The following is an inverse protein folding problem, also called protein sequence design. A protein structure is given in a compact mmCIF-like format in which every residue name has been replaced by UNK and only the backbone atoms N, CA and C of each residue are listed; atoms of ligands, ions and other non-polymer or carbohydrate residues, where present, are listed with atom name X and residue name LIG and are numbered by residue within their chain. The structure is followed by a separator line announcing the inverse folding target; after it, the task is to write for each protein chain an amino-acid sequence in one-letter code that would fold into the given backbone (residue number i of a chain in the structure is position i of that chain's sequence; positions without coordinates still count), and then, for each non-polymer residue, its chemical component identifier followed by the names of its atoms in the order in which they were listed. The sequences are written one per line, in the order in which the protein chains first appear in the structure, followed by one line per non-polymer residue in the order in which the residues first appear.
data_IF_440708998693
#
_entry.id   IF_440708998693
#
_cell.length_a   1.000
_cell.length_b   1.000
_cell.length_c   1.000
_cell.angle_alpha   90.00
_cell.angle_beta   90.00
_cell.angle_gamma   90.00
#
_symmetry.space_group_name_H-M   'P 1'
#
loop_
_entity.id
_entity.type
_entity.pdbx_description
1 polymer ?
#
# COMPACT_ATOMS: atom_id res chain seq x y z
N UNK A 1 8.02 25.47 -17.04
CA UNK A 1 8.14 24.95 -17.62
C UNK A 1 7.76 24.88 -18.68
N UNK A 2 7.82 25.05 -20.22
CA UNK A 2 7.10 24.38 -21.55
C UNK A 2 6.55 23.14 -21.31
N UNK A 3 5.52 22.69 -21.73
CA UNK A 3 5.15 21.70 -22.47
C UNK A 3 5.82 20.76 -22.96
N UNK A 4 6.64 20.76 -24.11
CA UNK A 4 6.81 20.04 -24.80
C UNK A 4 8.73 19.60 -23.86
N UNK A 5 8.76 20.76 -22.97
CA UNK A 5 10.08 20.19 -22.50
C UNK A 5 9.93 19.19 -21.20
N UNK A 6 8.40 19.67 -20.49
CA UNK A 6 8.22 18.88 -19.59
C UNK A 6 7.65 16.88 -19.81
N UNK A 7 6.95 17.08 -21.23
CA UNK A 7 7.11 15.97 -21.95
C UNK A 7 8.50 15.26 -22.66
N UNK A 8 9.73 15.81 -22.87
CA UNK A 8 10.45 15.37 -22.83
C UNK A 8 11.45 14.98 -21.84
N UNK A 9 10.96 15.05 -20.22
CA UNK A 9 11.63 15.07 -18.77
C UNK A 9 11.33 13.97 -18.77
N UNK A 10 9.56 14.15 -18.73
CA UNK A 10 8.96 12.62 -18.12
C UNK A 10 9.21 11.58 -19.22
N UNK A 11 9.50 11.26 -20.71
CA UNK A 11 9.96 10.39 -21.20
C UNK A 11 11.29 10.54 -20.73
N UNK A 12 12.01 10.85 -20.60
CA UNK A 12 13.55 10.41 -20.71
C UNK A 12 13.23 9.87 -19.15
N UNK A 13 12.99 10.54 -18.06
CA UNK A 13 12.80 9.65 -16.71
C UNK A 13 12.33 8.47 -16.45
N UNK A 14 10.52 8.21 -17.25
CA UNK A 14 10.51 7.30 -17.61
C UNK A 14 11.49 5.98 -18.52
N UNK A 15 12.57 6.27 -19.76
CA UNK A 15 13.51 5.15 -19.92
C UNK A 15 14.11 4.83 -18.60
N UNK A 16 14.38 5.72 -17.41
CA UNK A 16 15.57 5.60 -16.38
C UNK A 16 14.82 4.93 -15.44
N UNK A 17 13.72 5.14 -14.91
CA UNK A 17 12.66 4.04 -14.57
C UNK A 17 12.55 2.29 -14.68
N UNK A 18 12.69 2.48 -16.34
CA UNK A 18 12.74 0.90 -16.67
C UNK A 18 14.24 0.48 -16.46
N UNK A 19 15.18 0.98 -16.19
CA UNK A 19 16.31 0.41 -16.62
C UNK A 19 16.90 0.31 -14.82
N UNK A 20 17.38 -0.90 -14.32
CA UNK A 20 17.86 -1.08 -13.24
C UNK A 20 18.66 -0.74 -12.64
N UNK A 21 18.64 0.11 -11.32
CA UNK A 21 19.65 0.72 -10.53
C UNK A 21 19.00 2.07 -9.96
N UNK A 22 19.70 3.13 -9.39
CA UNK A 22 19.65 4.30 -8.84
C UNK A 22 19.39 5.46 -9.83
N UNK A 23 19.76 5.81 -10.92
CA UNK A 23 19.97 6.64 -12.01
C UNK A 23 18.88 6.88 -12.05
N UNK A 24 17.65 6.57 -12.16
CA UNK A 24 15.87 7.17 -11.83
C UNK A 24 16.02 8.27 -10.86
N UNK A 25 16.14 8.01 -9.64
CA UNK A 25 15.86 8.69 -8.42
C UNK A 25 16.86 9.66 -8.29
N UNK A 26 18.20 9.45 -8.77
CA UNK A 26 19.39 9.89 -8.93
C UNK A 26 18.85 11.78 -9.62
N UNK A 27 18.54 11.19 -10.68
CA UNK A 27 18.15 11.87 -12.29
C UNK A 27 16.85 13.01 -11.98
N UNK A 28 15.71 12.25 -11.48
CA UNK A 28 13.99 13.10 -10.65
C UNK A 28 15.19 14.00 -9.57
N UNK A 29 15.22 13.31 -8.82
CA UNK A 29 15.95 14.94 -7.84
C UNK A 29 16.90 15.98 -8.07
N UNK A 30 17.46 15.96 -9.51
CA UNK A 30 18.46 16.76 -10.33
C UNK A 30 17.21 17.79 -10.80
N UNK A 31 16.27 16.83 -11.83
CA UNK A 31 15.52 17.26 -12.52
C UNK A 31 14.52 18.18 -11.84
N UNK A 32 14.12 17.77 -10.52
CA UNK A 32 12.64 18.45 -9.64
C UNK A 32 13.16 19.79 -9.50
N UNK A 33 14.81 20.23 -9.24
CA UNK A 33 14.83 21.44 -9.27
C UNK A 33 14.37 22.37 -10.28
N UNK A 34 13.83 21.67 -11.14
CA UNK A 34 13.35 22.41 -12.16
C UNK A 34 11.72 23.01 -12.68
N UNK A 35 11.55 21.73 -11.62
CA UNK A 35 9.79 21.87 -11.26
C UNK A 35 9.14 22.67 -10.15
N UNK A 36 8.27 23.59 -10.68
CA UNK A 36 8.04 24.64 -9.62
C UNK A 36 6.11 24.36 -9.53
N UNK A 37 5.82 24.90 -8.65
CA UNK A 37 4.32 24.78 -8.27
C UNK A 37 3.20 24.75 -9.70
N UNK A 38 3.92 26.02 -9.84
CA UNK A 38 2.55 26.52 -11.23
C UNK A 38 2.60 25.39 -12.62
N UNK A 39 3.93 24.30 -12.18
CA UNK A 39 3.98 23.33 -13.29
C UNK A 39 2.64 22.14 -12.41
N UNK A 40 2.75 22.26 -11.38
CA UNK A 40 1.59 21.37 -11.50
C UNK A 40 0.15 20.66 -12.22
N UNK A 41 -0.06 22.07 -12.88
CA UNK A 41 -1.38 21.48 -13.75
C UNK A 41 -1.18 21.03 -14.63
N UNK A 42 -0.17 21.17 -15.18
CA UNK A 42 0.67 20.64 -16.30
C UNK A 42 0.94 19.13 -16.17
N UNK A 43 1.49 18.79 -15.11
CA UNK A 43 2.00 17.62 -14.78
C UNK A 43 0.76 16.85 -14.35
N UNK A 44 -0.53 17.28 -13.88
CA UNK A 44 -1.89 16.69 -13.72
C UNK A 44 -2.37 16.55 -15.03
N UNK A 45 -2.24 16.82 -15.92
CA UNK A 45 -2.66 16.46 -17.18
C UNK A 45 -2.10 15.08 -17.92
N UNK A 46 -0.52 15.32 -17.55
CA UNK A 46 0.30 14.10 -17.65
C UNK A 46 -0.20 12.52 -17.23
N UNK A 47 -1.02 12.42 -15.86
CA UNK A 47 -1.15 11.38 -15.52
C UNK A 47 -2.38 10.91 -16.44
N UNK A 48 -3.03 11.81 -17.37
CA UNK A 48 -4.10 10.94 -18.61
C UNK A 48 -3.21 10.89 -20.08
N UNK A 49 -3.13 11.87 -19.92
CA UNK A 49 -2.09 12.00 -21.35
C UNK A 49 -0.88 11.93 -20.81
N UNK A 50 0.10 10.62 -21.33
CA UNK A 50 1.58 10.87 -21.07
C UNK A 50 2.20 11.31 -22.09
N UNK A 51 2.97 11.61 -22.00
CA UNK A 51 3.90 11.81 -23.56
C UNK A 51 4.03 10.79 -24.34
N UNK A 52 4.60 11.11 -25.71
CA UNK A 52 4.84 10.12 -26.38
C UNK A 52 6.22 9.11 -25.64
N UNK A 53 5.82 7.73 -25.87
CA UNK A 53 6.70 6.58 -25.21
C UNK A 53 8.20 6.98 -26.02
N UNK A 54 9.75 6.98 -25.42
CA UNK A 54 10.96 7.56 -25.50
C UNK A 54 11.11 6.46 -27.16
N UNK A 55 11.82 7.31 -27.81
CA UNK A 55 12.25 6.07 -28.66
C UNK A 55 12.78 4.85 -28.76
N UNK A 56 14.17 5.03 -27.73
CA UNK A 56 14.60 3.89 -27.08
C UNK A 56 14.35 2.90 -25.88
N UNK A 57 12.75 2.48 -26.39
CA UNK A 57 11.77 1.83 -25.91
C UNK A 57 10.39 1.62 -26.75
N UNK A 58 10.58 -0.18 -26.64
CA UNK A 58 9.76 -0.96 -27.17
C UNK A 58 8.35 -0.73 -27.08
N UNK A 59 7.42 -0.58 -27.35
CA UNK A 59 5.81 -0.25 -27.21
C UNK A 59 5.29 -1.48 -27.08
N UNK A 60 5.78 -2.38 -27.56
CA UNK A 60 5.24 -4.20 -27.57
C UNK A 60 5.67 -4.32 -25.76
N UNK A 61 6.69 -3.79 -25.77
CA UNK A 61 7.30 -4.67 -24.32
C UNK A 61 6.69 -4.33 -22.85
N UNK A 62 5.68 -2.93 -23.02
CA UNK A 62 5.03 -2.17 -22.23
C UNK A 62 3.81 -2.32 -21.85
N UNK A 63 3.16 -3.53 -22.67
CA UNK A 63 2.06 -3.71 -22.61
C UNK A 63 1.27 -2.59 -22.95
N UNK A 64 -0.19 -2.23 -22.38
CA UNK A 64 -1.55 -1.63 -22.90
C UNK A 64 -1.58 -0.41 -22.06
N UNK A 65 -1.13 -0.46 -20.97
CA UNK A 65 -1.31 0.67 -20.00
C UNK A 65 0.62 0.77 -19.04
N UNK A 66 1.47 0.32 -19.57
CA UNK A 66 2.77 0.09 -18.96
C UNK A 66 3.41 1.68 -19.00
N UNK A 67 3.18 2.21 -20.30
CA UNK A 67 3.77 3.83 -20.34
C UNK A 67 3.21 4.66 -19.23
N UNK A 68 1.77 4.52 -19.17
CA UNK A 68 1.21 5.41 -18.70
C UNK A 68 1.40 4.93 -16.92
N UNK A 69 1.69 4.06 -16.30
CA UNK A 69 1.94 3.94 -14.92
C UNK A 69 3.37 4.19 -14.56
N UNK A 70 4.24 4.16 -16.11
CA UNK A 70 5.57 4.82 -15.52
C UNK A 70 5.87 5.95 -15.33
N UNK A 71 5.29 6.89 -16.43
CA UNK A 71 4.98 8.10 -16.25
C UNK A 71 4.13 8.73 -15.25
N UNK A 72 2.79 7.91 -14.16
CA UNK A 72 2.32 8.82 -13.11
C UNK A 72 3.47 8.29 -12.01
N UNK A 73 4.26 7.18 -11.78
CA UNK A 73 5.20 6.99 -11.25
C UNK A 73 6.89 7.96 -11.27
N UNK A 74 6.83 8.27 -12.27
CA UNK A 74 8.14 9.52 -12.64
C UNK A 74 7.14 10.92 -12.49
N UNK A 75 6.23 11.06 -12.25
CA UNK A 75 5.43 12.59 -12.21
C UNK A 75 5.27 12.55 -10.39
N UNK A 76 4.74 11.44 -10.10
CA UNK A 76 4.47 11.11 -8.28
C UNK A 76 5.95 11.44 -7.95
N UNK A 77 7.47 10.74 -8.20
CA UNK A 77 8.72 11.04 -7.58
C UNK A 77 8.88 13.20 -7.98
N UNK A 78 9.13 13.21 -9.12
CA UNK A 78 8.71 14.93 -9.29
C UNK A 78 8.17 15.44 -8.27
N UNK A 79 6.97 14.83 -7.67
CA UNK A 79 6.22 15.96 -6.87
C UNK A 79 6.62 15.73 -5.67
N UNK A 80 7.09 14.64 -5.33
CA UNK A 80 8.17 13.93 -3.80
C UNK A 80 9.02 14.80 -3.28
N UNK A 81 9.90 15.33 -4.43
CA UNK A 81 11.02 16.36 -4.35
C UNK A 81 10.06 18.24 -4.34
N UNK A 82 9.23 18.36 -4.71
CA UNK A 82 8.36 19.26 -3.90
C UNK A 82 8.45 19.93 -2.70
N UNK A 83 8.23 18.38 -1.77
CA UNK A 83 8.03 18.48 -0.37
C UNK A 83 6.82 19.13 -0.13
N UNK A 84 6.31 19.75 0.47
CA UNK A 84 5.25 20.02 1.71
C UNK A 84 4.35 20.65 0.29
N UNK A 85 5.22 21.50 -0.75
CA UNK A 85 4.31 22.56 -1.61
C UNK A 85 3.99 21.76 -2.62
N UNK A 86 3.71 20.12 -2.59
CA UNK A 86 3.62 19.39 -3.56
C UNK A 86 2.24 18.94 -3.01
N UNK A 87 1.81 18.95 -1.79
CA UNK A 87 0.87 18.39 -0.55
C UNK A 87 -0.69 18.23 -0.95
N UNK A 88 -0.89 19.44 -1.47
CA UNK A 88 -2.13 19.65 -1.86
C UNK A 88 -2.18 18.76 -3.43
N UNK A 89 -1.16 18.73 -3.97
CA UNK A 89 -1.49 17.73 -5.56
C UNK A 89 -1.75 16.37 -4.77
N UNK A 90 -1.00 16.19 -4.19
CA UNK A 90 -1.00 14.83 -3.61
C UNK A 90 -2.58 14.17 -2.90
N UNK A 91 -2.90 15.19 -2.08
CA UNK A 91 -3.63 14.71 -1.36
C UNK A 91 -5.09 14.69 -2.55
N UNK A 92 -5.10 15.61 -3.32
CA UNK A 92 -6.01 15.89 -4.30
C UNK A 92 -6.03 14.26 -5.30
N UNK A 93 -4.96 13.76 -5.51
CA UNK A 93 -5.14 12.33 -6.22
C UNK A 93 -5.40 11.02 -5.00
N UNK A 94 -4.90 11.89 -3.47
CA UNK A 94 -4.91 10.01 -3.00
C UNK A 94 -6.56 10.02 -2.19
N UNK A 95 -7.44 11.07 -2.31
CA UNK A 95 -8.57 11.59 -1.75
C UNK A 95 -9.62 11.81 -2.73
N UNK A 96 -9.22 12.20 -3.94
CA UNK A 96 -9.60 12.37 -5.01
C UNK A 96 -11.29 11.72 -5.68
N UNK A 97 -12.50 11.91 -6.12
CA UNK A 97 -13.20 10.75 -6.80
C UNK A 97 -12.77 10.27 -7.59
N UNK A 98 -11.43 9.81 -8.14
CA UNK A 98 -11.41 9.31 -9.78
C UNK A 98 -9.63 8.39 -9.03
N UNK A 99 -10.31 6.96 -9.24
CA UNK A 99 -9.29 6.13 -8.97
C UNK A 99 -7.52 5.88 -8.86
N UNK A 100 -7.62 7.00 -9.63
CA UNK A 100 -5.78 7.15 -10.16
C UNK A 100 -4.92 7.90 -10.10
N UNK A 101 -4.14 7.73 -9.59
CA UNK A 101 -3.09 6.42 -8.83
C UNK A 101 -3.40 6.55 -6.91
N UNK A 102 -4.26 6.60 -6.18
CA UNK A 102 -4.30 6.93 -5.13
C UNK A 102 -3.66 5.75 -4.11
N UNK A 103 -3.00 5.25 -3.98
CA UNK A 103 -2.28 4.25 -3.00
C UNK A 103 -1.06 4.85 -3.40
N UNK A 104 -0.51 5.17 -4.69
CA UNK A 104 1.27 5.86 -4.45
C UNK A 104 0.96 7.36 -4.51
N UNK A 105 -0.10 8.21 -4.41
CA UNK A 105 0.03 9.40 -4.23
C UNK A 105 0.53 9.01 -2.21
N UNK A 106 -0.39 8.12 -1.57
CA UNK A 106 -0.28 8.05 0.01
C UNK A 106 0.98 7.60 0.09
N UNK A 107 1.53 6.62 -0.59
CA UNK A 107 3.01 6.39 0.00
C UNK A 107 4.31 7.57 -0.66
N UNK A 108 3.67 8.78 -1.61
CA UNK A 108 4.98 9.65 -1.59
C UNK A 108 4.39 10.53 -0.54
N UNK A 109 3.32 10.79 0.01
CA UNK A 109 2.72 11.22 1.27
C UNK A 109 3.42 10.50 3.07
N UNK A 110 3.32 9.47 2.69
CA UNK A 110 3.94 8.94 3.98
C UNK A 110 5.48 9.13 3.34
N UNK A 111 6.15 8.98 2.78
CA UNK A 111 7.53 9.71 2.26
C UNK A 111 8.10 10.82 2.98
N UNK A 112 7.09 11.65 2.69
CA UNK A 112 7.10 13.34 2.96
C UNK A 112 7.45 13.32 4.24
N UNK A 113 6.61 12.51 5.13
CA UNK A 113 6.23 12.33 6.32
C UNK A 113 7.87 11.88 7.10
N UNK A 114 7.99 10.83 6.58
CA UNK A 114 9.45 10.23 7.53
C UNK A 114 10.48 10.83 6.65
N UNK A 115 10.75 11.88 6.04
CA UNK A 115 11.51 13.20 5.74
C UNK A 115 11.25 14.22 6.69
N UNK A 116 10.62 13.88 7.39
CA UNK A 116 9.83 15.29 8.57
C UNK A 116 9.60 16.21 8.15
N UNK A 117 8.85 16.45 6.30
CA UNK A 117 8.06 17.57 5.62
C UNK A 117 6.89 17.69 5.87
N UNK A 118 6.65 16.75 7.00
CA UNK A 118 4.91 16.82 6.99
C UNK A 118 4.31 16.47 8.23
N UNK A 119 3.72 16.99 9.25
CA UNK A 119 3.26 16.89 10.65
C UNK A 119 2.62 15.73 11.06
N UNK A 120 1.95 15.06 11.78
CA UNK A 120 1.31 13.76 12.41
C UNK A 120 0.07 14.10 11.96
N UNK A 121 -0.58 14.88 11.59
CA UNK A 121 -1.87 15.14 11.85
C UNK A 121 -2.36 14.60 9.87
N UNK A 122 -1.52 14.52 9.18
CA UNK A 122 -1.27 14.24 8.02
C UNK A 122 -1.74 12.70 7.89
N UNK A 123 -0.88 11.85 8.92
CA UNK A 123 -0.83 10.58 8.66
C UNK A 123 -1.79 10.31 9.28
N UNK A 124 -2.71 10.51 10.53
CA UNK A 124 -3.55 10.62 11.20
C UNK A 124 -4.91 11.08 10.53
N UNK A 125 -4.79 11.36 9.41
CA UNK A 125 -6.00 11.81 8.40
C UNK A 125 -5.74 10.75 7.05
N UNK A 126 -5.19 10.23 6.43
CA UNK A 126 -4.84 8.72 6.18
C UNK A 126 -5.25 8.01 6.62
N UNK A 127 -5.27 7.73 8.16
CA UNK A 127 -5.46 6.22 8.89
C UNK A 127 -7.41 6.44 9.15
N UNK A 128 -7.43 7.35 9.41
CA UNK A 128 -9.17 7.70 9.42
C UNK A 128 -10.00 7.69 8.47
N UNK A 129 -9.45 7.82 6.92
CA UNK A 129 -9.91 7.72 5.97
C UNK A 129 -9.36 6.49 4.90
N UNK A 130 -8.63 5.59 5.60
CA UNK A 130 -8.33 4.16 4.52
C UNK A 130 -9.61 3.55 4.39
N UNK A 131 -10.88 3.11 5.51
CA UNK A 131 -11.67 2.34 5.06
C UNK A 131 -12.60 3.15 4.46
N UNK A 132 -12.91 4.13 3.25
CA UNK A 132 -13.43 4.59 3.08
C UNK A 132 -12.27 4.25 1.13
N UNK A 133 -11.96 3.99 1.10
CA UNK A 133 -11.07 3.50 -0.32
C UNK A 133 -11.46 1.65 -0.63
N UNK A 134 -11.12 2.18 -1.67
CA UNK A 134 -11.14 0.44 -2.37
C UNK A 134 -9.94 -0.26 -2.28
N UNK A 135 -9.93 -2.14 -1.58
CA UNK A 135 -8.79 -2.70 -1.71
C UNK A 135 -7.74 -2.39 -2.42
N UNK A 136 -7.54 -2.23 -3.75
CA UNK A 136 -6.37 -1.86 -4.70
C UNK A 136 -5.38 -0.85 -4.18
N UNK A 137 -6.17 0.39 -3.38
CA UNK A 137 -5.08 1.74 -2.98
C UNK A 137 -5.07 0.82 -1.57
N UNK A 138 -4.95 0.06 -0.91
CA UNK A 138 -4.69 -0.85 0.02
C UNK A 138 -3.57 -1.48 0.13
N UNK A 139 -3.34 -2.53 -1.07
CA UNK A 139 -2.72 -3.10 -1.74
C UNK A 139 -1.06 -2.40 -1.78
N UNK A 140 -1.48 -1.62 -2.92
CA UNK A 140 -0.67 -0.62 -3.62
C UNK A 140 0.31 0.16 -2.19
N UNK A 141 -0.45 0.63 -1.12
CA UNK A 141 -0.03 1.25 0.02
C UNK A 141 0.46 0.49 0.95
N UNK A 142 0.18 -0.59 0.91
CA UNK A 142 0.72 -1.79 1.85
C UNK A 142 1.80 -2.51 1.01
N UNK A 143 2.52 -2.88 0.00
CA UNK A 143 3.22 -2.83 -1.15
C UNK A 143 4.39 -2.00 -0.82
N UNK A 144 3.92 -0.74 -1.00
CA UNK A 144 5.01 0.33 -1.60
C UNK A 144 5.54 0.49 0.21
N UNK A 145 4.70 0.46 1.33
CA UNK A 145 5.63 0.65 2.39
C UNK A 145 6.70 -0.78 3.04
N UNK A 146 5.95 -1.68 2.30
CA UNK A 146 6.51 -2.50 3.21
C UNK A 146 8.05 -3.14 2.18
N UNK A 147 8.14 -2.40 1.39
CA UNK A 147 8.90 -2.91 0.20
C UNK A 147 9.96 -1.65 0.77
N UNK A 148 9.85 -0.25 1.34
CA UNK A 148 10.39 0.95 2.20
C UNK A 148 10.94 0.70 3.22
N UNK A 149 10.08 -0.62 4.20
CA UNK A 149 10.46 -0.88 5.68
C UNK A 149 12.02 -1.73 5.52
N UNK A 150 12.00 -2.34 4.58
CA UNK A 150 13.57 -2.61 4.27
C UNK A 150 14.90 -2.16 4.11
N UNK A 151 14.30 -0.96 4.03
CA UNK A 151 15.73 -0.32 3.43
C UNK A 151 15.74 0.97 5.17
N UNK A 152 14.53 1.20 5.69
CA UNK A 152 13.99 2.38 6.84
C UNK A 152 13.05 1.83 7.45
N UNK A 153 13.87 1.71 9.08
CA UNK A 153 12.49 0.99 9.70
C UNK A 153 11.80 1.83 10.17
N UNK A 154 12.14 3.48 9.77
CA UNK A 154 10.72 3.69 10.49
C UNK A 154 9.25 3.98 9.67
N UNK A 155 9.15 3.64 8.68
CA UNK A 155 7.99 3.19 7.61
C UNK A 155 7.20 2.07 8.94
N UNK A 156 7.88 0.99 9.82
CA UNK A 156 7.53 0.42 10.44
C UNK A 156 6.46 1.02 11.62
N UNK A 157 6.43 2.34 11.73
CA UNK A 157 5.74 3.45 12.82
C UNK A 157 4.68 3.96 12.04
N UNK A 158 5.16 3.82 10.81
CA UNK A 158 3.50 4.43 9.79
C UNK A 158 2.58 2.90 9.69
N UNK A 159 3.07 2.05 9.55
CA UNK A 159 2.22 1.13 8.93
C UNK A 159 1.56 0.65 10.22
N UNK A 160 2.15 1.00 11.38
CA UNK A 160 1.41 0.44 12.74
C UNK A 160 0.77 1.10 12.93
N UNK A 161 0.34 2.86 12.77
CA UNK A 161 -0.58 4.23 12.74
C UNK A 161 -1.98 3.41 11.74
N UNK A 162 -1.72 2.49 10.40
CA UNK A 162 -2.85 2.24 9.81
C UNK A 162 -3.53 1.18 10.05
N UNK A 163 -4.60 1.30 11.34
CA UNK A 163 -5.36 -0.16 11.96
C UNK A 163 -6.17 -0.62 11.17
N UNK A 164 -6.77 -0.12 9.66
CA UNK A 164 -7.83 -0.34 8.95
C UNK A 164 -7.97 -1.61 8.79
N UNK A 165 -8.92 -2.73 8.44
CA UNK A 165 -8.65 -3.82 8.39
C UNK A 165 -8.15 -4.80 6.84
N UNK A 166 -9.24 -3.89 6.25
CA UNK A 166 -8.79 -4.16 4.62
C UNK A 166 -7.24 -3.98 4.41
N UNK A 167 -6.53 -2.72 5.11
CA UNK A 167 -4.98 -2.34 5.16
C UNK A 167 -4.58 -3.46 5.91
N UNK A 168 -4.93 -3.93 6.80
CA UNK A 168 -4.58 -5.22 7.18
C UNK A 168 -3.81 -6.48 6.58
N UNK A 169 -5.43 -7.01 5.98
CA UNK A 169 -4.92 -7.87 4.84
C UNK A 169 -4.54 -7.55 4.03
N UNK A 170 -4.54 -6.75 3.49
CA UNK A 170 -3.12 -5.98 2.17
C UNK A 170 -1.82 -6.67 2.83
N UNK A 171 -1.75 -6.01 4.04
CA UNK A 171 -0.42 -6.59 4.43
C UNK A 171 0.14 -7.72 4.62
N UNK A 172 -0.76 -8.67 5.55
CA UNK A 172 -0.98 -10.23 5.28
C UNK A 172 -0.72 -11.09 4.60
N UNK A 173 -1.24 -9.88 3.01
CA UNK A 173 -0.88 -10.53 1.63
C UNK A 173 0.39 -10.18 0.71
N UNK A 174 1.06 -9.44 1.22
CA UNK A 174 2.01 -8.87 1.12
C UNK A 174 3.18 -10.02 1.04
N UNK A 175 4.09 -10.65 0.01
CA UNK A 175 4.89 -11.61 0.28
C UNK A 175 6.44 -11.41 0.58
N UNK A 176 6.63 -9.83 0.79
CA UNK A 176 7.52 -9.88 1.71
C UNK A 176 7.73 -9.92 3.37
N UNK A 177 6.31 -9.57 3.34
CA UNK A 177 6.23 -9.71 5.01
C UNK A 177 6.55 -11.05 5.45
N UNK A 178 7.24 -11.08 6.63
CA UNK A 178 7.06 -12.82 7.65
C UNK A 178 6.00 -12.76 7.97
N UNK A 179 5.59 -14.20 8.24
CA UNK A 179 4.60 -14.97 8.61
C UNK A 179 4.12 -14.24 10.04
N UNK A 180 2.84 -14.05 10.44
CA UNK A 180 2.87 -13.83 11.40
C UNK A 180 3.35 -14.71 13.23
N UNK A 181 3.92 -14.13 13.74
CA UNK A 181 4.17 -14.70 15.69
C UNK A 181 2.92 -15.05 16.04
N UNK A 182 3.21 -15.95 16.62
CA UNK A 182 2.16 -16.66 17.99
C UNK A 182 1.61 -15.57 18.86
N UNK A 183 2.11 -14.44 19.21
CA UNK A 183 1.61 -13.24 19.82
C UNK A 183 0.62 -12.56 18.55
N UNK A 184 1.41 -12.24 17.73
CA UNK A 184 0.44 -11.14 17.09
C UNK A 184 -1.00 -12.61 16.09
N UNK A 185 -1.17 -13.64 15.94
CA UNK A 185 -2.05 -14.33 16.11
C UNK A 185 -3.17 -14.16 16.65
N UNK A 186 -2.27 -14.38 18.12
CA UNK A 186 -3.36 -14.16 19.37
C UNK A 186 -4.06 -13.19 19.36
N UNK A 187 -3.27 -11.84 18.78
CA UNK A 187 -4.39 -10.49 18.84
C UNK A 187 -5.22 -10.17 17.79
N UNK A 188 -4.91 -11.30 16.35
CA UNK A 188 -5.75 -11.47 15.15
C UNK A 188 -7.07 -12.16 15.78
N UNK A 189 -6.31 -13.59 16.44
CA UNK A 189 -7.99 -14.55 17.24
C UNK A 189 -8.60 -13.44 18.50
N UNK A 190 -8.28 -12.22 19.36
CA UNK A 190 -8.86 -11.83 19.98
C UNK A 190 -9.78 -10.66 19.10
N UNK A 191 -9.52 -10.15 18.05
CA UNK A 191 -9.68 -9.44 16.98
C UNK A 191 -11.66 -10.02 16.90
N UNK A 192 -11.36 -11.06 15.80
CA UNK A 192 -12.06 -11.98 15.44
C UNK A 192 -12.97 -12.60 16.43
N UNK A 193 -12.89 -12.59 17.50
CA UNK A 193 -13.61 -12.91 18.95
C UNK A 193 -14.00 -11.67 19.53
N UNK A 194 -14.05 -10.38 19.16
CA UNK A 194 -14.49 -8.81 20.00
C UNK A 194 -15.90 -8.77 19.59
N UNK A 195 -16.46 -8.81 20.55
CA UNK A 195 -18.02 -8.68 20.42
C UNK A 195 -18.64 -7.60 19.75
N UNK A 196 -17.70 -6.64 19.23
CA UNK A 196 -18.25 -5.22 18.52
C UNK A 196 -18.00 -5.30 17.22
N UNK A 197 -17.35 -6.11 16.33
CA UNK A 197 -16.86 -6.36 14.89
C UNK A 197 -18.31 -6.67 14.18
N UNK A 198 -18.71 -5.99 13.34
CA UNK A 198 -19.27 -6.31 12.47
C UNK A 198 -18.67 -7.59 11.17
N UNK A 199 -19.56 -8.51 10.76
CA UNK A 199 -19.41 -9.79 9.61
C UNK A 199 -18.71 -9.79 8.76
N UNK A 200 -18.52 -8.54 8.35
CA UNK A 200 -17.28 -8.18 7.55
C UNK A 200 -15.48 -7.94 8.09
N UNK A 201 -15.62 -7.35 9.03
CA UNK A 201 -14.69 -7.36 9.70
C UNK A 201 -14.27 -8.58 10.41
N UNK A 202 -14.57 -9.41 10.82
CA UNK A 202 -14.66 -10.64 11.31
C UNK A 202 -14.53 -11.12 10.28
N UNK A 203 -15.12 -11.78 9.16
CA UNK A 203 -14.41 -12.88 7.69
C UNK A 203 -13.20 -11.95 7.65
N UNK A 204 -13.07 -10.96 7.31
CA UNK A 204 -11.21 -10.25 7.29
C UNK A 204 -10.64 -10.38 7.99
N UNK A 205 -10.74 -10.46 9.14
CA UNK A 205 -9.55 -11.17 10.18
C UNK A 205 -9.31 -12.48 9.77
N UNK A 206 -10.63 -13.16 10.17
CA UNK A 206 -10.40 -14.50 9.60
C UNK A 206 -9.64 -14.47 8.95
N UNK A 207 -9.73 -14.13 7.22
CA UNK A 207 -8.40 -14.34 6.59
C UNK A 207 -7.15 -14.22 6.74
N UNK A 208 -6.82 -12.99 7.59
CA UNK A 208 -5.70 -12.74 7.96
C UNK A 208 -4.93 -14.01 8.75
N UNK A 209 -5.86 -14.16 9.47
CA UNK A 209 -5.76 -15.54 10.56
C UNK A 209 -4.86 -16.25 9.34
N UNK A 210 -6.19 -17.17 8.66
CA UNK A 210 -5.97 -17.94 7.79
C UNK A 210 -4.36 -17.94 6.53
N UNK A 211 -4.30 -16.72 6.13
CA UNK A 211 -3.14 -16.71 5.48
C UNK A 211 -1.63 -16.49 6.10
N UNK A 212 -1.59 -17.24 7.59
CA UNK A 212 -0.65 -17.20 8.62
C UNK A 212 -0.38 -18.05 9.44
N UNK A 213 -1.46 -19.38 8.85
CA UNK A 213 -1.56 -20.63 10.10
C UNK A 213 -1.07 -21.54 9.02
N UNK A 214 -0.78 -22.93 9.15
CA UNK A 214 -0.61 -24.08 7.99
C UNK A 214 -2.19 -24.88 8.40
N UNK A 215 -2.80 -24.69 9.05
CA UNK A 215 -3.92 -25.29 9.29
C UNK A 215 -5.18 -24.85 7.91
N UNK A 216 -5.48 -25.95 7.66
CA UNK A 216 -6.36 -25.19 6.57
C UNK A 216 -7.50 -24.78 7.34
N UNK A 217 -8.44 -23.65 6.99
CA UNK A 217 -9.29 -22.21 7.07
C UNK A 217 -9.37 -23.06 8.99
N UNK A 218 -8.21 -22.49 9.46
CA UNK A 218 -8.07 -22.45 10.87
C UNK A 218 -8.94 -21.43 11.69
N UNK A 219 -9.05 -20.89 11.18
CA UNK A 219 -10.10 -19.67 11.94
C UNK A 219 -11.12 -19.96 12.25
N UNK A 220 -12.07 -21.04 11.54
CA UNK A 220 -13.19 -22.13 11.60
C UNK A 220 -13.33 -22.27 13.04
N UNK A 221 -12.26 -22.94 13.33
CA UNK A 221 -11.95 -23.36 14.94
C UNK A 221 -12.19 -22.35 15.98
N UNK A 222 -12.28 -20.87 15.79
CA UNK A 222 -12.99 -19.94 16.89
C UNK A 222 -14.28 -20.58 17.01
N UNK A 223 -15.00 -20.82 16.09
CA UNK A 223 -16.52 -21.26 16.42
C UNK A 223 -16.67 -22.71 16.23
N UNK A 224 -16.20 -23.43 15.71
CA UNK A 224 -16.68 -24.82 15.61
C UNK A 224 -15.65 -25.79 15.47
N UNK A 225 -15.66 -26.70 16.39
CA UNK A 225 -14.90 -27.89 16.98
C UNK A 225 -14.61 -28.56 15.33
N UNK A 226 -13.47 -29.09 15.92
CA UNK A 226 -12.60 -29.98 14.29
C UNK A 226 -13.83 -31.03 14.78
N UNK A 227 -14.14 -31.48 13.09
CA UNK A 227 -15.14 -32.82 13.34
C UNK A 227 -16.49 -32.96 14.07
N UNK A 228 -17.14 -31.27 14.43
CA UNK A 228 -18.49 -31.08 15.14
C UNK A 228 -19.28 -31.79 14.35
N UNK A 229 -20.34 -32.55 15.05
CA UNK A 229 -21.80 -32.64 14.79
C UNK A 229 -22.61 -31.82 15.42
N UNK A 230 -24.12 -32.06 15.32
CA UNK A 230 -25.16 -31.12 15.65
C UNK A 230 -24.86 -30.65 17.13
N UNK A 231 -24.24 -31.25 18.07
CA UNK A 231 -24.19 -31.59 19.59
C UNK A 231 -23.15 -30.80 20.13
N UNK A 232 -22.31 -30.94 19.87
CA UNK A 232 -21.15 -30.15 20.05
C UNK A 232 -21.35 -28.27 20.62
N UNK A 233 -22.47 -28.21 21.33
CA UNK A 233 -22.77 -26.55 22.19
C UNK A 233 -22.41 -26.08 23.12
N UNK A 234 -21.10 -26.88 23.90
CA UNK A 234 -19.97 -26.78 24.94
C UNK A 234 -18.64 -26.36 24.52
N UNK A 235 -18.64 -25.84 22.93
CA UNK A 235 -17.30 -25.73 22.65
C UNK A 235 -17.30 -24.49 22.61
N UNK A 236 -16.10 -24.12 23.75
CA UNK A 236 -15.84 -22.53 23.80
C UNK A 236 -14.20 -22.40 23.92
N UNK A 237 -13.48 -22.72 22.94
CA UNK A 237 -11.87 -22.47 22.75
C UNK A 237 -11.32 -21.16 23.33
N UNK A 238 -9.95 -21.03 23.98
CA UNK A 238 -9.62 -19.88 24.73
C UNK A 238 -8.97 -19.67 23.12
N UNK A 239 -8.53 -18.50 22.85
CA UNK A 239 -7.45 -17.79 21.55
C UNK A 239 -6.47 -18.62 21.57
N UNK A 240 -5.93 -18.71 22.58
CA UNK A 240 -4.71 -19.28 22.66
C UNK A 240 -4.76 -21.03 22.14
N UNK A 241 -5.70 -21.53 22.19
CA UNK A 241 -5.65 -23.39 22.24
C UNK A 241 -5.88 -23.29 20.77
N UNK A 242 -6.74 -22.10 20.02
CA UNK A 242 -6.87 -22.14 18.56
C UNK A 242 -5.58 -21.83 17.71
N UNK A 243 -4.48 -20.55 18.50
CA UNK A 243 -3.25 -21.20 18.00
C UNK A 243 -2.31 -21.57 17.92
N UNK A 244 -2.26 -22.56 19.17
CA UNK A 244 -1.63 -23.21 19.23
C UNK A 244 -2.08 -24.46 18.44
N UNK A 245 -2.82 -25.16 18.27
CA UNK A 245 -3.20 -25.82 17.62
C UNK A 245 -3.45 -26.12 16.00
N UNK A 246 -3.63 -24.48 15.77
CA UNK A 246 -3.23 -24.19 13.96
C UNK A 246 -2.06 -24.15 13.97
N UNK A 247 -1.13 -23.36 14.50
CA UNK A 247 0.61 -23.36 14.20
C UNK A 247 1.18 -24.64 14.44
N UNK A 248 0.88 -26.09 15.53
CA UNK A 248 1.50 -27.04 15.57
C UNK A 248 0.61 -28.09 14.26
N UNK A 249 -0.08 -27.82 13.39
CA UNK A 249 -0.01 -28.23 12.23
C UNK A 249 0.67 -29.28 11.32
N UNK A 250 0.72 -30.11 11.12
CA UNK A 250 2.05 -30.22 10.33
C UNK A 250 1.12 -31.79 9.23
N UNK A 251 1.56 -31.47 8.01
CA UNK A 251 0.36 -32.01 6.86
C UNK A 251 1.19 -33.35 6.37
#
# INVERSE_FOLDING_TARGET
MKEEELDNLIAQLGKEALLEGDTFQAMAKLEASRIVVSDLKMLRSKLHHPPTVHPDISRQDLGLSGWLSICQHVILELVYHLGADGLDFLKSMAFGVYDWPQGTALVIICRLYIDGKLSDDVIDNIAVRLGEMRYETHLRLAHGLVIREKEDSRYGGVIDRFTDVNFQLALAETPERPRMTREQLIEVGNKIMSPGNNEEDTRTWMEIFDLHVPYPNGSSLFFIAEGATIDDWDYNPTVEEVVDKCLSYNH
#
